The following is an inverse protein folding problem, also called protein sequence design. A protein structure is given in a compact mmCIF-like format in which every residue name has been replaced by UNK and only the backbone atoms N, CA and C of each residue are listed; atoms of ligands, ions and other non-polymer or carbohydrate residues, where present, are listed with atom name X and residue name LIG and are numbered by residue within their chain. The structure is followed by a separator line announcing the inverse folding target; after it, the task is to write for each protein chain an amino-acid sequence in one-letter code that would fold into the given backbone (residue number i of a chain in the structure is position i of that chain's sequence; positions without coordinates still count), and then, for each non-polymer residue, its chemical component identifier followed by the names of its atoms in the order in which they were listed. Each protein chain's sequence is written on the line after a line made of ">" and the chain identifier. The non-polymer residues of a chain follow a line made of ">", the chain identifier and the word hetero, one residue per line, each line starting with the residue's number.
data_IF_751631900313
#
_entry.id   IF_751631900313
#
_cell.length_a   1.000
_cell.length_b   1.000
_cell.length_c   1.000
_cell.angle_alpha   90.00
_cell.angle_beta   90.00
_cell.angle_gamma   90.00
#
_symmetry.space_group_name_H-M   'P 1'
#
loop_
_entity.id
_entity.type
_entity.pdbx_description
1 polymer ?
#
# COMPACT_ATOMS: atom_id res chain seq x y z
N UNK A 1 -7.46 -26.36 26.63
CA UNK A 1 -6.60 -25.62 26.90
C UNK A 1 -6.68 -24.92 25.45
N UNK A 2 -7.25 -23.86 25.57
CA UNK A 2 -7.67 -22.85 24.45
C UNK A 2 -6.43 -21.55 24.78
N UNK A 3 -5.67 -21.63 24.11
CA UNK A 3 -4.49 -20.68 23.72
C UNK A 3 -5.25 -19.40 22.79
N UNK A 4 -6.11 -18.71 23.12
CA UNK A 4 -6.79 -17.55 22.18
C UNK A 4 -5.48 -16.56 21.80
N UNK A 5 -5.41 -16.19 20.54
CA UNK A 5 -4.55 -15.87 19.57
C UNK A 5 -4.64 -13.87 20.24
N UNK A 6 -5.99 -13.66 20.62
CA UNK A 6 -5.89 -12.46 21.43
C UNK A 6 -4.61 -12.16 22.59
N UNK A 7 -4.53 -13.10 23.71
CA UNK A 7 -3.89 -12.56 24.75
C UNK A 7 -2.36 -12.76 24.24
N UNK A 8 -2.05 -13.06 22.99
CA UNK A 8 -0.52 -12.79 22.17
C UNK A 8 -0.26 -11.51 21.81
N UNK A 9 -1.26 -10.45 21.70
CA UNK A 9 -1.11 -8.99 21.31
C UNK A 9 -1.91 -8.09 22.32
N UNK A 10 -0.96 -8.13 23.41
CA UNK A 10 -0.97 -6.52 24.15
C UNK A 10 -0.73 -5.36 22.78
N UNK A 11 -1.53 -4.76 22.89
CA UNK A 11 -1.05 -3.61 21.86
C UNK A 11 -0.15 -2.64 22.19
N UNK A 12 0.98 -2.35 22.18
CA UNK A 12 1.64 -1.34 21.97
C UNK A 12 1.31 -0.02 23.01
N UNK A 13 1.38 0.65 24.25
CA UNK A 13 0.69 1.77 24.37
C UNK A 13 1.99 3.16 23.76
N UNK A 14 1.33 3.77 23.31
CA UNK A 14 1.84 4.69 22.40
C UNK A 14 3.55 5.69 23.12
N UNK A 15 2.62 5.72 24.41
CA UNK A 15 4.07 6.31 25.34
C UNK A 15 5.06 5.07 25.13
N UNK A 16 5.51 3.93 24.44
CA UNK A 16 6.33 3.20 24.23
C UNK A 16 7.58 3.07 23.16
N UNK A 17 6.73 3.56 21.98
CA UNK A 17 6.75 4.22 20.66
C UNK A 17 8.46 5.05 20.79
N UNK A 18 8.94 5.49 21.45
CA UNK A 18 10.17 6.38 21.50
C UNK A 18 11.16 5.34 22.88
N UNK A 19 10.60 4.69 23.89
CA UNK A 19 11.94 4.28 25.05
C UNK A 19 12.68 3.29 24.17
N UNK A 20 13.60 2.94 24.11
CA UNK A 20 14.39 1.68 24.16
C UNK A 20 15.34 1.62 24.97
N UNK A 21 14.46 1.05 26.12
CA UNK A 21 15.34 0.80 26.83
C UNK A 21 15.75 -1.12 26.19
N UNK A 22 17.07 -0.81 26.82
CA UNK A 22 18.27 -1.86 27.07
C UNK A 22 17.71 -3.75 25.95
N UNK A 23 18.06 -3.45 24.80
CA UNK A 23 17.86 -4.22 23.69
C UNK A 23 19.08 -4.78 23.24
N UNK A 24 19.98 -5.95 23.27
CA UNK A 24 20.81 -5.84 22.73
C UNK A 24 21.17 -6.44 21.41
N UNK A 25 19.58 -7.07 20.93
CA UNK A 25 19.55 -7.11 19.25
C UNK A 25 18.35 -6.32 18.48
N UNK A 26 18.79 -5.37 17.83
CA UNK A 26 17.99 -4.66 16.73
C UNK A 26 17.91 -3.65 17.00
N UNK A 27 18.69 -2.93 17.08
CA UNK A 27 18.30 -0.72 16.97
C UNK A 27 17.03 -1.33 15.96
N UNK A 28 16.44 -0.14 15.78
CA UNK A 28 15.36 -0.15 14.41
C UNK A 28 16.67 1.02 13.47
N UNK A 29 17.25 0.16 13.06
CA UNK A 29 17.73 0.56 11.91
C UNK A 29 16.85 0.94 10.72
N UNK A 30 16.33 2.70 11.41
CA UNK A 30 16.14 3.30 10.33
C UNK A 30 17.47 3.31 9.23
N UNK A 31 16.62 1.87 8.07
CA UNK A 31 17.37 2.00 7.00
C UNK A 31 17.81 3.36 6.31
N UNK A 32 18.57 4.29 6.68
CA UNK A 32 19.28 5.08 5.73
C UNK A 32 18.95 4.50 3.70
N UNK A 33 17.65 4.24 3.51
CA UNK A 33 17.91 4.36 2.08
C UNK A 33 18.40 5.02 1.22
N UNK A 34 19.43 4.52 0.73
CA UNK A 34 20.26 5.77 -0.30
C UNK A 34 18.84 6.01 -1.23
N UNK A 35 18.86 6.85 -1.32
CA UNK A 35 17.61 7.61 -2.54
C UNK A 35 18.11 6.81 -3.95
N UNK A 36 19.16 6.99 -4.13
CA UNK A 36 19.57 5.48 -5.41
C UNK A 36 19.49 4.32 -5.21
N UNK A 37 19.53 3.75 -4.55
CA UNK A 37 19.07 2.40 -4.17
C UNK A 37 17.02 2.05 -3.94
N UNK A 38 16.30 3.44 -3.58
CA UNK A 38 14.81 3.66 -3.58
C UNK A 38 14.61 3.32 -5.01
N UNK A 39 15.34 4.27 -5.64
CA UNK A 39 15.12 4.69 -7.07
C UNK A 39 15.16 3.41 -7.96
N UNK A 40 16.28 2.67 -7.76
CA UNK A 40 16.74 1.60 -8.46
C UNK A 40 15.55 0.69 -8.13
N UNK A 41 15.21 0.11 -7.07
CA UNK A 41 14.09 -0.47 -5.92
C UNK A 41 12.71 -0.34 -7.07
N UNK A 42 12.54 0.91 -7.79
CA UNK A 42 11.34 1.60 -8.01
C UNK A 42 11.22 0.66 -9.07
N UNK A 43 12.38 1.39 -9.96
CA UNK A 43 12.43 0.95 -11.29
C UNK A 43 12.28 -0.19 -11.60
N UNK A 44 12.92 -1.39 -10.83
CA UNK A 44 12.62 -2.57 -10.92
C UNK A 44 11.59 -3.30 -10.74
N UNK A 45 10.52 -2.44 -9.80
CA UNK A 45 9.58 -2.79 -9.59
C UNK A 45 8.27 -2.64 -10.17
N UNK A 46 8.62 -1.01 -11.08
CA UNK A 46 7.83 -0.86 -12.36
C UNK A 46 8.31 -1.60 -13.28
N UNK A 47 9.31 -2.07 -13.44
CA UNK A 47 10.01 -3.21 -14.51
C UNK A 47 9.10 -4.43 -14.69
N UNK A 48 8.83 -4.93 -13.66
CA UNK A 48 8.27 -6.54 -13.41
C UNK A 48 7.07 -6.03 -13.06
N UNK A 49 6.11 -5.45 -12.82
CA UNK A 49 4.85 -4.83 -13.35
C UNK A 49 4.35 -4.73 -14.82
N UNK A 50 5.17 -4.03 -15.58
CA UNK A 50 5.28 -4.13 -17.39
C UNK A 50 5.51 -5.13 -17.53
N UNK A 51 6.58 -6.22 -17.42
CA UNK A 51 6.49 -7.34 -18.20
C UNK A 51 5.47 -8.30 -17.53
N UNK A 52 5.33 -8.37 -16.38
CA UNK A 52 4.21 -9.15 -16.15
C UNK A 52 2.57 -8.72 -16.26
N UNK A 53 2.11 -7.60 -16.47
CA UNK A 53 0.80 -7.11 -16.93
C UNK A 53 0.84 -7.75 -18.15
N UNK A 54 -0.51 -7.91 -18.65
CA UNK A 54 -0.89 -7.81 -19.44
C UNK A 54 -1.10 -7.02 -20.80
N UNK A 55 -0.65 -6.95 -22.06
CA UNK A 55 -0.35 -5.32 -22.65
C UNK A 55 -2.02 -4.66 -22.83
N UNK A 56 -2.79 -5.52 -23.10
CA UNK A 56 -4.28 -4.66 -22.93
C UNK A 56 -4.68 -4.58 -21.20
N UNK A 57 -4.09 -4.72 -20.23
CA UNK A 57 -3.97 -4.20 -18.55
C UNK A 57 -4.34 -2.82 -18.95
N UNK A 58 -5.41 -2.66 -18.42
CA UNK A 58 -5.80 -1.31 -17.69
C UNK A 58 -4.72 -0.75 -16.84
N UNK A 59 -4.23 -1.76 -16.01
CA UNK A 59 -3.08 -1.18 -14.93
C UNK A 59 -2.15 -1.24 -15.37
N UNK A 60 -1.44 -1.27 -16.92
CA UNK A 60 -0.49 -1.23 -17.72
C UNK A 60 -0.60 0.14 -18.36
N UNK A 61 -1.81 0.24 -18.55
CA UNK A 61 -2.04 1.48 -19.08
C UNK A 61 -1.72 2.67 -18.46
N UNK A 62 -2.43 2.73 -17.40
CA UNK A 62 -2.38 3.43 -16.37
C UNK A 62 -1.34 3.97 -15.54
N UNK A 63 -0.16 3.01 -15.60
CA UNK A 63 1.26 3.18 -14.47
C UNK A 63 1.92 3.65 -15.75
N UNK A 64 1.91 3.55 -17.41
CA UNK A 64 2.84 4.29 -18.36
C UNK A 64 2.27 5.77 -18.34
N UNK A 65 0.86 5.77 -18.63
CA UNK A 65 0.21 7.52 -18.52
C UNK A 65 1.19 8.03 -17.54
N UNK A 66 1.28 7.48 -15.93
CA UNK A 66 1.71 7.97 -14.63
C UNK A 66 3.32 8.17 -14.71
N UNK A 67 4.08 7.56 -15.74
CA UNK A 67 5.18 7.47 -15.90
C UNK A 67 5.43 8.51 -17.14
N UNK A 68 4.67 9.08 -17.94
CA UNK A 68 4.95 9.74 -18.87
C UNK A 68 4.53 11.35 -18.51
N UNK A 69 3.71 11.36 -17.61
CA UNK A 69 2.88 12.73 -16.15
C UNK A 69 4.77 12.94 -15.39
N UNK A 70 5.34 12.21 -15.15
CA UNK A 70 6.56 12.26 -14.14
C UNK A 70 8.03 11.72 -14.71
N UNK A 71 7.91 12.80 -16.20
CA UNK A 71 9.45 12.00 -16.28
C UNK A 71 10.24 12.41 -15.08
N UNK A 72 11.44 11.55 -15.55
CA UNK A 72 12.66 11.84 -14.40
C UNK A 72 12.33 11.25 -12.94
N UNK A 73 10.93 10.91 -12.42
CA UNK A 73 10.45 10.88 -10.93
C UNK A 73 9.43 9.74 -10.96
N UNK A 74 10.57 8.31 -11.61
CA UNK A 74 9.34 6.83 -11.09
C UNK A 74 8.80 6.57 -9.78
N UNK A 75 9.64 7.19 -8.73
CA UNK A 75 8.59 6.85 -7.77
C UNK A 75 7.50 7.82 -7.02
N UNK A 76 7.40 9.10 -7.60
CA UNK A 76 6.01 9.71 -7.87
C UNK A 76 5.28 9.09 -8.65
N UNK A 77 5.56 8.55 -9.86
CA UNK A 77 4.67 8.12 -10.95
C UNK A 77 3.86 6.77 -10.23
N UNK A 78 4.90 5.89 -9.59
CA UNK A 78 4.22 4.88 -8.44
C UNK A 78 3.63 4.96 -7.84
N UNK A 79 4.03 5.68 -6.98
CA UNK A 79 2.71 6.50 -5.92
C UNK A 79 1.23 7.10 -6.40
N UNK A 80 1.70 7.64 -7.50
CA UNK A 80 -0.32 8.23 -8.11
C UNK A 80 -0.46 7.28 -8.60
N UNK A 81 -0.29 6.09 -9.08
CA UNK A 81 -0.28 4.82 -9.76
C UNK A 81 -1.27 4.12 -8.93
N UNK A 82 -0.71 4.01 -6.96
CA UNK A 82 -1.03 2.91 -6.56
C UNK A 82 -1.93 3.92 -5.81
N UNK A 83 -2.16 5.26 -5.75
CA UNK A 83 -3.06 6.40 -5.11
C UNK A 83 -4.59 6.10 -5.88
N UNK A 84 -4.06 5.83 -7.52
CA UNK A 84 -5.40 6.09 -8.50
C UNK A 84 -5.97 4.73 -8.11
N UNK A 85 -5.07 3.81 -7.91
CA UNK A 85 -5.94 2.33 -8.11
C UNK A 85 -6.53 2.02 -6.58
N UNK A 86 -6.02 2.55 -5.87
CA UNK A 86 -6.71 2.54 -4.27
C UNK A 86 -7.97 3.37 -4.18
N UNK A 87 -8.16 4.59 -4.88
CA UNK A 87 -9.59 5.05 -5.28
C UNK A 87 -10.27 4.59 -6.01
N UNK A 88 -10.23 3.95 -7.01
CA UNK A 88 -10.88 2.85 -7.98
C UNK A 88 -11.34 0.86 -7.63
N UNK A 89 -10.17 0.96 -6.50
CA UNK A 89 -10.33 -0.46 -5.75
C UNK A 89 -10.75 -0.48 -4.34
N UNK A 90 -11.29 0.81 -4.21
CA UNK A 90 -11.89 0.97 -2.51
C UNK A 90 -12.91 1.89 -2.35
N UNK A 91 -13.90 1.61 -2.97
CA UNK A 91 -15.17 1.88 -2.61
C UNK A 91 -16.37 1.48 -3.19
N UNK A 92 -17.41 0.48 -2.22
CA UNK A 92 -18.51 0.34 -3.24
C UNK A 92 -19.46 1.14 -2.81
N UNK A 93 -20.33 1.71 -3.47
CA UNK A 93 -21.06 2.80 -3.52
C UNK A 93 -22.12 3.04 -2.17
N UNK A 94 -21.53 3.36 -1.05
CA UNK A 94 -22.60 3.78 0.50
C UNK A 94 -23.33 4.51 0.22
N UNK A 95 -24.61 3.91 -0.69
CA UNK A 95 -25.75 4.31 -1.53
C UNK A 95 -27.05 4.16 -2.03
N UNK A 96 -27.15 2.75 -1.86
CA UNK A 96 -27.84 1.65 -2.39
C UNK A 96 -28.32 0.53 -1.66
N UNK A 97 -28.54 1.08 -0.48
CA UNK A 97 -29.73 0.15 0.59
C UNK A 97 -30.41 1.09 1.34
N UNK A 98 -31.26 1.25 0.66
CA UNK A 98 -32.46 1.85 1.15
C UNK A 98 -33.73 2.49 0.11
N UNK A 99 -34.52 1.73 -0.55
CA UNK A 99 -35.50 1.88 -1.52
C UNK A 99 -36.32 0.91 -2.26
N UNK A 100 -35.73 -0.62 -2.45
CA UNK A 100 -36.47 -1.64 -2.64
C UNK A 100 -36.53 -2.95 -1.81
N UNK A 101 -37.88 -2.76 -0.66
CA UNK A 101 -38.38 -3.88 -0.47
C UNK A 101 -38.97 -3.36 1.00
N UNK A 102 -40.26 -2.88 1.29
CA UNK A 102 -41.29 -3.48 1.45
C UNK A 102 -42.58 -3.55 0.63
N UNK A 103 -42.93 -4.28 0.82
CA UNK A 103 -44.20 -4.87 1.23
C UNK A 103 -44.47 -5.52 2.54
N UNK A 104 -44.89 -4.67 3.78
CA UNK A 104 -45.49 -5.49 4.99
C UNK A 104 -47.25 -5.87 4.15
N UNK A 105 -47.48 -6.96 4.59
CA UNK A 105 -48.22 -8.15 4.28
C UNK A 105 -50.21 -7.41 4.38
#
# INVERSE_FOLDING_TARGET
>A
MHTEFRDLYEPIPPDRWGSTVDSPYGQPTTVMVDDSELHQQVLDIIHNVLSTADPRSEVRRRLLRHLAENPGHPEQALLDHLRDRNRRGGRPPRGERAAAAEPHA
#
